data_IF_247599420492
#
_entry.id   IF_247599420492
#
_cell.length_a   1.000
_cell.length_b   1.000
_cell.length_c   1.000
_cell.angle_alpha   90.00
_cell.angle_beta   90.00
_cell.angle_gamma   90.00
#
_symmetry.space_group_name_H-M   'P 1'
#
loop_
_entity.id
_entity.type
_entity.pdbx_description
1 polymer ?
#
# COMPACT_ATOMS: atom_id res chain seq x y z
N UNK A 1 -41.76 11.71 66.21
CA UNK A 1 -41.34 12.56 65.16
C UNK A 1 -40.76 11.56 64.08
N UNK A 2 -41.64 11.98 63.53
CA UNK A 2 -41.91 11.35 61.92
C UNK A 2 -41.04 11.88 60.82
N UNK A 3 -39.90 11.45 59.93
CA UNK A 3 -39.25 11.68 59.09
C UNK A 3 -39.80 10.94 57.95
N UNK A 4 -40.26 11.38 57.03
CA UNK A 4 -40.51 11.13 55.52
C UNK A 4 -39.65 11.46 55.08
N UNK A 5 -39.15 10.34 54.34
CA UNK A 5 -37.93 10.47 53.49
C UNK A 5 -39.33 9.97 51.80
N UNK A 6 -38.98 11.49 50.90
CA UNK A 6 -39.05 11.47 50.33
C UNK A 6 -38.26 11.33 48.72
N UNK A 7 -38.28 10.39 47.93
CA UNK A 7 -37.51 9.71 47.06
C UNK A 7 -38.75 10.62 45.52
N UNK A 8 -36.99 11.67 44.86
CA UNK A 8 -37.23 12.22 44.24
C UNK A 8 -37.44 11.07 42.96
N UNK A 9 -38.67 10.75 42.32
CA UNK A 9 -38.54 10.30 40.99
C UNK A 9 -38.62 11.36 39.92
N UNK A 10 -37.12 10.65 39.07
CA UNK A 10 -36.96 11.63 38.21
C UNK A 10 -37.42 10.93 37.06
N UNK A 11 -38.56 11.98 36.73
CA UNK A 11 -39.51 11.74 35.19
C UNK A 11 -38.06 12.18 33.99
N UNK A 12 -37.81 11.14 32.94
CA UNK A 12 -37.09 11.47 31.82
C UNK A 12 -38.57 11.49 31.34
N UNK A 13 -38.72 12.70 30.62
CA UNK A 13 -39.69 12.84 29.43
C UNK A 13 -39.26 12.16 28.33
N UNK A 14 -40.28 11.51 27.67
CA UNK A 14 -39.80 10.89 25.94
C UNK A 14 -38.95 11.80 25.25
N UNK A 15 -39.11 12.63 25.35
CA UNK A 15 -38.34 13.66 23.94
C UNK A 15 -36.55 13.77 24.85
N UNK A 16 -36.35 13.34 25.95
CA UNK A 16 -34.59 13.49 26.82
C UNK A 16 -34.68 12.30 26.20
N UNK A 17 -35.87 11.07 26.60
CA UNK A 17 -35.09 9.64 25.96
C UNK A 17 -34.77 9.25 24.66
N UNK A 18 -35.45 10.10 23.53
CA UNK A 18 -35.48 10.26 22.11
C UNK A 18 -34.12 10.83 21.91
N UNK A 19 -33.95 12.01 22.53
CA UNK A 19 -32.55 12.61 21.95
C UNK A 19 -31.13 11.21 22.69
N UNK A 20 -31.42 11.01 23.80
CA UNK A 20 -29.92 9.95 24.20
C UNK A 20 -30.20 9.14 23.02
N UNK A 21 -31.35 8.42 22.98
CA UNK A 21 -31.49 7.74 21.34
C UNK A 21 -30.76 8.03 20.17
N UNK A 22 -30.76 9.24 19.96
CA UNK A 22 -30.18 9.84 18.48
C UNK A 22 -28.63 9.66 18.91
N UNK A 23 -28.19 10.32 20.13
CA UNK A 23 -27.03 10.46 20.46
C UNK A 23 -25.98 9.34 20.54
N UNK A 24 -27.13 7.92 20.92
CA UNK A 24 -26.09 7.14 20.73
C UNK A 24 -26.30 6.18 19.30
N UNK A 25 -27.04 6.86 18.42
CA UNK A 25 -26.83 6.50 17.05
C UNK A 25 -25.75 7.06 15.94
N UNK A 26 -25.51 8.32 16.91
CA UNK A 26 -24.61 9.10 16.29
C UNK A 26 -22.87 8.28 16.16
N UNK A 27 -22.54 7.22 16.49
CA UNK A 27 -21.29 6.85 16.81
C UNK A 27 -21.16 5.16 16.19
N UNK A 28 -20.98 5.63 14.32
CA UNK A 28 -20.56 4.85 13.86
C UNK A 28 -20.26 5.54 12.49
N UNK A 29 -18.78 6.37 12.97
CA UNK A 29 -18.00 7.02 12.18
C UNK A 29 -17.20 6.00 11.98
N UNK A 30 -17.31 4.67 10.72
CA UNK A 30 -16.24 3.54 10.49
C UNK A 30 -14.88 4.45 10.21
N UNK A 31 -14.00 5.02 10.85
CA UNK A 31 -12.66 5.33 10.86
C UNK A 31 -12.10 4.27 10.16
N UNK A 32 -11.65 4.57 8.72
CA UNK A 32 -11.09 3.62 7.91
C UNK A 32 -9.46 3.56 8.12
N UNK A 33 -9.07 4.71 8.54
CA UNK A 33 -7.54 4.82 8.55
C UNK A 33 -7.29 3.86 9.73
N UNK A 34 -6.80 2.82 10.10
CA UNK A 34 -6.52 2.02 11.18
C UNK A 34 -4.90 2.11 11.56
N UNK A 35 -4.01 2.96 11.31
CA UNK A 35 -3.31 3.38 11.46
C UNK A 35 -2.52 4.68 10.78
N UNK A 36 -2.58 5.88 11.35
CA UNK A 36 -2.24 6.86 10.77
C UNK A 36 -0.97 7.40 9.88
N UNK A 37 -1.32 7.39 8.60
CA UNK A 37 0.12 8.55 7.72
C UNK A 37 0.81 8.90 8.44
N UNK A 38 1.99 8.83 8.64
CA UNK A 38 3.02 9.09 9.46
C UNK A 38 4.16 9.37 9.08
N UNK A 39 4.87 10.09 8.81
CA UNK A 39 6.51 10.61 8.25
C UNK A 39 6.98 9.03 8.43
N UNK A 40 7.88 7.82 7.87
CA UNK A 40 8.60 6.94 7.75
C UNK A 40 9.95 6.67 8.70
N UNK A 41 10.43 6.67 9.40
CA UNK A 41 12.18 6.74 9.76
C UNK A 41 12.78 6.29 9.44
N UNK A 42 13.78 6.17 8.82
CA UNK A 42 14.86 5.09 8.46
C UNK A 42 15.30 4.65 9.27
N UNK A 43 15.74 3.10 9.93
CA UNK A 43 16.18 2.36 10.35
C UNK A 43 17.79 2.33 10.29
N UNK A 44 18.22 2.52 8.68
CA UNK A 44 19.67 2.71 8.29
C UNK A 44 19.96 4.18 8.79
N UNK A 45 21.19 3.73 9.01
CA UNK A 45 22.07 5.15 9.10
C UNK A 45 22.34 6.41 8.14
N UNK A 46 22.11 7.99 8.10
CA UNK A 46 21.31 8.53 9.08
C UNK A 46 19.52 8.13 9.25
N UNK A 47 19.23 8.00 10.52
CA UNK A 47 18.05 7.76 10.69
C UNK A 47 17.60 8.78 10.74
N UNK A 48 16.50 9.25 9.59
CA UNK A 48 15.43 10.25 9.25
C UNK A 48 14.43 9.82 8.87
N UNK A 49 13.47 10.91 8.87
CA UNK A 49 12.21 10.43 7.96
C UNK A 49 11.73 11.58 7.08
N UNK A 50 12.64 12.80 7.35
CA UNK A 50 12.81 14.16 5.81
C UNK A 50 13.88 13.98 5.37
N UNK A 51 14.26 13.97 4.34
CA UNK A 51 15.07 13.18 3.19
C UNK A 51 15.12 15.07 2.33
N UNK A 52 16.48 15.84 3.10
CA UNK A 52 16.47 17.21 2.35
C UNK A 52 17.67 17.06 1.61
N UNK A 53 17.74 16.55 0.15
CA UNK A 53 18.82 16.22 -0.40
C UNK A 53 18.55 16.49 -1.79
N UNK A 54 19.75 16.39 -2.59
CA UNK A 54 19.77 16.69 -4.42
C UNK A 54 19.75 15.26 -4.42
N UNK A 55 18.68 14.72 -5.02
CA UNK A 55 17.91 13.59 -5.00
C UNK A 55 16.52 13.26 -5.91
N UNK A 56 16.01 12.22 -5.55
CA UNK A 56 14.56 11.89 -5.97
C UNK A 56 14.40 10.77 -5.12
N UNK A 57 13.11 10.01 -5.52
CA UNK A 57 12.84 8.80 -5.40
C UNK A 57 11.79 8.23 -6.62
N UNK A 58 11.98 7.01 -6.62
CA UNK A 58 11.70 5.80 -7.31
C UNK A 58 10.68 4.70 -6.60
N UNK A 59 9.42 4.16 -7.28
CA UNK A 59 8.49 3.00 -6.97
C UNK A 59 8.96 2.24 -8.13
N UNK A 60 9.29 0.99 -7.81
CA UNK A 60 9.18 -0.17 -8.65
C UNK A 60 8.23 -1.50 -7.80
N UNK A 61 7.38 -2.08 -8.75
CA UNK A 61 6.67 -3.11 -7.90
C UNK A 61 5.89 -4.13 -8.71
N UNK A 62 5.11 -4.85 -8.60
CA UNK A 62 4.37 -6.28 -9.49
C UNK A 62 3.12 -6.63 -9.08
N UNK A 63 2.89 -7.27 -9.41
CA UNK A 63 1.26 -8.59 -8.61
C UNK A 63 1.67 -9.86 -8.79
N UNK A 64 1.51 -10.90 -7.60
CA UNK A 64 1.81 -11.82 -7.67
C UNK A 64 0.64 -12.69 -7.95
N UNK A 65 -0.79 -12.51 -8.29
CA UNK A 65 -1.57 -12.87 -8.58
C UNK A 65 -2.23 -12.41 -9.94
N UNK A 66 -3.01 -13.17 -10.84
CA UNK A 66 -3.20 -12.56 -12.20
C UNK A 66 -4.76 -13.31 -12.47
N UNK A 67 -4.94 -13.14 -13.36
CA UNK A 67 -6.63 -13.59 -13.83
C UNK A 67 -6.30 -15.14 -14.42
N UNK A 68 -6.91 -16.55 -14.14
CA UNK A 68 -6.71 -17.71 -14.96
C UNK A 68 -7.19 -17.28 -16.63
N UNK A 69 -7.80 -17.16 -17.02
CA UNK A 69 -8.39 -16.45 -18.13
C UNK A 69 -7.69 -14.81 -17.76
N UNK A 70 -6.60 -14.71 -18.64
CA UNK A 70 -6.04 -13.30 -18.66
C UNK A 70 -7.05 -12.10 -19.80
N UNK A 71 -7.89 -11.52 -19.02
CA UNK A 71 -8.09 -10.06 -19.70
C UNK A 71 -7.88 -8.69 -19.00
N UNK A 72 -7.58 -8.05 -19.41
CA UNK A 72 -7.22 -6.38 -19.14
C UNK A 72 -8.45 -6.07 -18.70
N UNK A 73 -9.28 -5.70 -19.11
CA UNK A 73 -10.70 -5.37 -18.83
C UNK A 73 -11.55 -6.18 -17.74
N UNK A 74 -11.12 -7.29 -17.35
CA UNK A 74 -11.85 -8.12 -16.37
C UNK A 74 -11.36 -8.06 -14.72
N UNK A 75 -12.22 -7.71 -14.06
CA UNK A 75 -12.28 -7.30 -12.62
C UNK A 75 -11.45 -8.63 -12.09
N UNK A 76 -10.99 -9.28 -10.91
CA UNK A 76 -10.39 -9.76 -9.78
C UNK A 76 -11.51 -9.73 -9.56
N UNK A 77 -13.18 -9.56 -9.02
CA UNK A 77 -14.38 -10.30 -8.69
C UNK A 77 -14.86 -10.96 -9.39
N UNK A 78 -15.20 -12.26 -8.33
CA UNK A 78 -15.88 -12.79 -8.70
C UNK A 78 -15.22 -14.16 -9.60
N UNK A 79 -13.77 -13.94 -10.43
CA UNK A 79 -13.15 -14.29 -11.29
C UNK A 79 -12.15 -14.86 -10.54
N UNK A 80 -11.35 -15.97 -10.96
CA UNK A 80 -10.28 -17.41 -10.71
C UNK A 80 -8.85 -16.63 -10.91
N UNK A 81 -8.35 -16.01 -9.60
CA UNK A 81 -7.21 -15.80 -9.77
C UNK A 81 -5.96 -16.80 -9.86
N UNK A 82 -4.71 -16.78 -10.04
CA UNK A 82 -3.66 -17.93 -10.30
C UNK A 82 -2.96 -17.11 -9.90
N UNK A 83 -1.33 -17.83 -9.62
CA UNK A 83 -0.13 -17.36 -9.07
C UNK A 83 0.55 -16.51 -10.37
N UNK A 84 1.11 -16.04 -10.35
CA UNK A 84 2.20 -15.50 -11.13
C UNK A 84 3.67 -15.68 -10.78
N UNK A 85 4.43 -16.91 -11.57
CA UNK A 85 5.36 -17.30 -11.09
C UNK A 85 6.69 -17.55 -12.25
N UNK A 86 7.15 -15.83 -12.12
CA UNK A 86 8.33 -15.56 -13.20
C UNK A 86 9.66 -16.31 -13.07
N UNK A 87 10.11 -16.89 -11.76
CA UNK A 87 11.25 -17.18 -11.80
C UNK A 87 11.25 -18.81 -12.10
N UNK A 88 10.02 -19.65 -11.72
CA UNK A 88 10.15 -20.85 -12.27
C UNK A 88 10.40 -22.28 -11.04
N UNK A 89 10.58 -21.58 -9.92
CA UNK A 89 11.41 -21.82 -9.02
C UNK A 89 10.56 -22.84 -7.85
N UNK A 90 10.85 -24.25 -7.98
CA UNK A 90 9.89 -25.12 -7.28
C UNK A 90 9.77 -25.14 -6.04
N UNK A 91 10.93 -24.34 -5.30
CA UNK A 91 10.83 -23.60 -4.19
C UNK A 91 9.94 -22.29 -3.63
N UNK A 92 9.82 -21.72 -4.60
CA UNK A 92 8.67 -20.69 -4.54
C UNK A 92 7.14 -20.88 -5.07
N UNK A 93 6.01 -20.57 -4.45
CA UNK A 93 4.61 -20.61 -4.79
C UNK A 93 4.48 -19.69 -5.99
N UNK A 94 4.79 -18.52 -5.37
CA UNK A 94 4.52 -17.09 -6.43
C UNK A 94 5.76 -16.44 -6.67
N UNK A 95 6.10 -15.63 -7.65
CA UNK A 95 7.20 -14.69 -7.97
C UNK A 95 6.68 -13.84 -8.62
N UNK A 96 7.05 -12.13 -9.02
CA UNK A 96 7.41 -11.20 -9.71
C UNK A 96 8.40 -10.54 -9.61
N UNK A 97 8.97 -9.89 -11.16
CA UNK A 97 9.76 -9.03 -10.93
C UNK A 97 9.49 -7.58 -11.27
N UNK A 98 10.58 -6.71 -11.30
CA UNK A 98 10.81 -5.04 -11.41
C UNK A 98 12.00 -4.55 -12.00
N UNK A 99 12.06 -3.70 -12.60
CA UNK A 99 13.44 -3.58 -12.47
C UNK A 99 13.57 -2.19 -11.72
N UNK A 100 14.35 -1.87 -11.15
CA UNK A 100 14.99 -0.80 -10.70
C UNK A 100 16.35 0.21 -10.81
N UNK A 101 15.25 1.32 -11.17
CA UNK A 101 16.08 1.98 -12.16
C UNK A 101 16.09 3.71 -11.96
N UNK A 102 17.08 4.42 -11.76
CA UNK A 102 16.89 5.58 -11.47
C UNK A 102 16.82 6.62 -12.76
N UNK A 103 15.93 7.89 -12.74
CA UNK A 103 15.83 8.51 -13.91
C UNK A 103 16.93 9.39 -13.85
N UNK A 104 17.45 10.05 -14.70
CA UNK A 104 18.47 10.98 -14.71
C UNK A 104 18.19 12.00 -15.34
N UNK A 105 17.98 13.22 -15.03
CA UNK A 105 18.05 14.31 -15.76
C UNK A 105 19.89 15.28 -15.54
N UNK A 106 19.72 16.16 -16.32
CA UNK A 106 21.32 17.22 -16.54
C UNK A 106 22.05 16.58 -16.53
N UNK A 107 22.71 15.17 -17.06
CA UNK A 107 24.28 14.64 -16.75
C UNK A 107 23.97 13.91 -15.38
N UNK A 108 23.25 13.86 -14.87
CA UNK A 108 23.24 12.61 -13.48
C UNK A 108 23.28 11.31 -14.06
N UNK A 109 24.45 10.92 -13.58
CA UNK A 109 24.69 9.47 -13.67
C UNK A 109 24.31 8.38 -13.01
N UNK A 110 23.99 7.01 -13.15
CA UNK A 110 23.90 6.01 -11.95
C UNK A 110 25.30 5.83 -11.38
N UNK A 111 26.53 5.86 -11.24
CA UNK A 111 27.29 5.77 -10.44
C UNK A 111 27.61 6.47 -9.66
N UNK A 112 27.13 8.01 -9.72
CA UNK A 112 27.15 9.26 -8.71
C UNK A 112 25.84 9.13 -7.54
N UNK A 113 25.21 8.07 -7.95
CA UNK A 113 23.68 8.13 -6.86
C UNK A 113 24.21 7.13 -5.95
N UNK A 114 23.74 7.64 -4.48
CA UNK A 114 23.42 7.00 -3.37
C UNK A 114 22.13 6.69 -2.86
N UNK A 115 21.85 5.28 -2.64
CA UNK A 115 20.68 4.60 -1.82
C UNK A 115 20.72 5.63 -0.72
N UNK A 116 19.69 5.84 0.32
CA UNK A 116 19.75 6.50 1.55
C UNK A 116 18.49 5.84 2.36
N UNK A 117 17.23 5.42 1.61
CA UNK A 117 16.23 4.51 1.61
C UNK A 117 15.96 3.63 0.91
N UNK A 118 15.35 2.58 1.78
CA UNK A 118 14.59 1.44 0.82
C UNK A 118 13.49 0.71 1.46
N UNK A 119 12.15 0.89 1.23
CA UNK A 119 11.08 0.27 1.77
C UNK A 119 10.28 -0.88 0.53
N UNK A 120 10.76 -2.11 1.15
CA UNK A 120 9.67 -3.09 0.57
C UNK A 120 8.10 -3.07 1.40
N UNK A 121 6.97 -3.03 0.76
CA UNK A 121 5.99 -2.76 1.21
C UNK A 121 4.89 -3.80 0.01
N UNK A 122 4.69 -4.98 0.83
CA UNK A 122 3.59 -6.02 0.33
C UNK A 122 2.16 -6.11 0.69
N UNK A 123 1.14 -6.64 0.33
CA UNK A 123 -0.25 -6.95 0.63
C UNK A 123 -0.73 -7.51 -0.59
N UNK A 124 -2.23 -8.20 -0.07
CA UNK A 124 -2.84 -9.45 -0.50
C UNK A 124 -3.99 -9.33 0.44
N UNK A 125 -4.71 -10.23 -0.09
CA UNK A 125 -6.24 -10.99 0.15
C UNK A 125 -5.96 -12.13 0.48
N UNK A 126 -5.78 -12.88 1.39
CA UNK A 126 -5.59 -14.09 1.57
C UNK A 126 -6.58 -14.89 2.38
N UNK A 127 -7.16 -16.09 1.73
CA UNK A 127 -8.45 -16.64 2.57
C UNK A 127 -8.11 -17.73 4.00
N UNK A 128 -8.75 -17.36 5.06
CA UNK A 128 -7.93 -18.96 5.51
C UNK A 128 -9.51 -18.67 6.52
N UNK A 129 -10.56 -18.01 6.52
CA UNK A 129 -11.78 -18.12 7.49
C UNK A 129 -12.07 -17.20 8.61
N UNK A 130 -10.97 -16.73 9.37
CA UNK A 130 -10.58 -16.11 10.57
C UNK A 130 -10.36 -15.10 10.37
N UNK A 131 -9.77 -14.41 11.74
CA UNK A 131 -9.24 -13.11 11.65
C UNK A 131 -7.99 -13.10 11.61
N UNK A 132 -7.17 -13.25 11.01
CA UNK A 132 -5.85 -13.03 10.41
C UNK A 132 -5.05 -14.37 11.34
N UNK A 133 -4.88 -15.36 10.92
CA UNK A 133 -4.37 -16.22 11.07
C UNK A 133 -2.49 -15.29 10.63
N UNK A 134 -1.50 -15.29 10.91
CA UNK A 134 -0.36 -14.75 10.32
C UNK A 134 0.24 -15.64 8.61
N UNK A 135 -0.33 -16.94 9.22
CA UNK A 135 0.46 -18.25 8.90
C UNK A 135 -0.96 -19.29 7.96
N UNK A 136 -0.69 -19.78 6.97
CA UNK A 136 -1.73 -20.85 6.05
C UNK A 136 -1.39 -21.68 5.56
N UNK A 137 -1.64 -22.67 5.26
CA UNK A 137 -1.17 -23.90 4.27
C UNK A 137 -1.92 -23.45 3.29
N UNK A 138 -1.04 -23.74 1.54
CA UNK A 138 -1.76 -23.55 0.52
C UNK A 138 -0.36 -25.01 -0.24
N UNK A 139 -1.67 -25.72 -1.02
CA UNK A 139 -1.21 -26.99 -1.67
C UNK A 139 -1.08 -26.60 -3.37
N UNK A 140 0.20 -26.63 -3.64
CA UNK A 140 0.37 -26.44 -5.41
C UNK A 140 1.10 -27.70 -6.24
N UNK A 141 0.47 -28.54 -7.06
CA UNK A 141 1.04 -29.05 -7.19
C UNK A 141 1.30 -30.30 -6.15
N UNK A 142 0.62 -30.74 -5.42
CA UNK A 142 1.18 -32.15 -4.28
C UNK A 142 1.59 -31.11 -3.29
N UNK A 143 2.39 -30.00 -3.52
CA UNK A 143 3.25 -29.41 -2.44
C UNK A 143 2.71 -28.98 -1.34
N UNK A 144 2.53 -29.23 -0.56
CA UNK A 144 2.33 -28.00 0.72
C UNK A 144 2.82 -27.37 1.66
N UNK A 145 3.07 -25.92 1.33
CA UNK A 145 3.70 -25.09 1.81
C UNK A 145 3.06 -24.01 3.14
N UNK A 146 3.70 -24.12 4.03
CA UNK A 146 2.91 -23.16 5.20
C UNK A 146 3.27 -21.12 4.62
N UNK A 147 2.45 -20.04 4.57
CA UNK A 147 2.87 -19.27 3.92
C UNK A 147 2.92 -18.83 4.85
N UNK A 148 3.33 -17.64 5.40
CA UNK A 148 3.19 -16.24 5.98
C UNK A 148 3.40 -14.77 5.55
N UNK A 149 2.32 -14.50 6.11
CA UNK A 149 2.06 -12.81 5.60
C UNK A 149 2.56 -11.76 5.99
N UNK A 150 3.82 -12.34 7.00
CA UNK A 150 4.89 -11.50 7.84
C UNK A 150 6.22 -11.32 7.10
N UNK A 151 6.05 -12.38 6.05
CA UNK A 151 7.88 -13.03 5.44
C UNK A 151 7.32 -13.26 4.04
N UNK A 152 8.30 -12.10 2.94
CA UNK A 152 8.84 -12.46 1.39
C UNK A 152 9.75 -13.13 1.44
N UNK A 153 10.14 -13.37 0.12
CA UNK A 153 11.79 -13.99 -0.57
C UNK A 153 11.73 -12.47 -1.24
N UNK A 154 12.91 -12.21 -1.00
CA UNK A 154 13.51 -11.31 -2.25
C UNK A 154 14.93 -11.81 -2.97
N UNK A 155 14.95 -11.57 -3.94
CA UNK A 155 16.10 -11.30 -4.67
C UNK A 155 16.21 -10.07 -5.35
N UNK A 156 17.65 -9.62 -5.05
CA UNK A 156 18.11 -8.81 -5.80
C UNK A 156 18.75 -9.19 -7.15
N UNK A 157 19.38 -7.97 -7.99
CA UNK A 157 20.10 -7.99 -9.50
C UNK A 157 21.17 -8.76 -8.90
N UNK A 158 22.43 -8.72 -7.99
CA UNK A 158 23.45 -9.13 -7.51
C UNK A 158 23.64 -10.83 -6.43
N UNK A 159 22.01 -11.05 -6.23
CA UNK A 159 21.77 -12.08 -4.99
C UNK A 159 21.62 -12.98 -6.24
N UNK A 160 22.34 -13.93 -5.49
CA UNK A 160 22.41 -16.06 -5.98
C UNK A 160 21.52 -16.27 -6.01
N UNK A 161 20.66 -16.31 -4.53
CA UNK A 161 19.52 -16.52 -3.96
C UNK A 161 18.73 -15.63 -3.63
N UNK A 162 17.35 -15.78 -3.22
CA UNK A 162 16.33 -15.49 -2.39
C UNK A 162 16.85 -15.04 -0.78
N UNK A 163 16.47 -14.16 -0.08
CA UNK A 163 16.50 -13.67 0.97
C UNK A 163 15.18 -12.99 1.47
N UNK A 164 14.79 -14.43 2.78
CA UNK A 164 13.99 -14.22 3.63
C UNK A 164 13.46 -12.43 4.37
N UNK A 165 12.83 -12.09 3.80
CA UNK A 165 12.74 -10.39 4.10
C UNK A 165 11.20 -10.78 5.33
N UNK A 166 11.58 -10.25 6.46
CA UNK A 166 10.21 -10.42 7.19
C UNK A 166 9.56 -8.45 8.15
N UNK A 167 8.38 -8.11 8.15
CA UNK A 167 7.96 -7.29 8.67
C UNK A 167 8.33 -7.87 10.30
N UNK A 168 8.49 -6.41 10.61
CA UNK A 168 8.21 -6.02 12.56
C UNK A 168 7.03 -6.12 13.21
N UNK A 169 7.34 -5.99 13.77
CA UNK A 169 5.95 -7.26 14.95
C UNK A 169 5.41 -5.45 14.76
N UNK A 170 5.14 -4.16 14.29
CA UNK A 170 4.53 -3.49 14.43
C UNK A 170 4.02 -3.08 12.93
N UNK A 171 4.79 -3.80 11.80
CA UNK A 171 4.85 -2.80 10.58
C UNK A 171 3.66 -4.06 9.04
N UNK A 172 2.87 -4.92 10.11
CA UNK A 172 2.13 -5.62 9.44
C UNK A 172 1.00 -5.34 9.94
N UNK A 173 -0.16 -4.98 9.10
CA UNK A 173 -1.72 -4.56 9.75
C UNK A 173 -2.83 -4.94 9.11
N UNK A 174 -3.90 -5.55 9.55
CA UNK A 174 -4.98 -5.74 9.01
C UNK A 174 -6.29 -5.25 8.76
N UNK A 175 -7.46 -4.72 8.11
CA UNK A 175 -8.26 -4.20 8.31
C UNK A 175 -9.50 -5.12 9.31
N UNK A 176 -9.84 -4.56 10.49
CA UNK A 176 -10.71 -4.94 11.11
C UNK A 176 -12.21 -4.99 10.91
N UNK A 177 -12.02 -5.77 9.77
CA UNK A 177 -14.16 -5.84 9.19
C UNK A 177 -14.40 -7.43 9.15
N UNK A 178 -15.10 -7.33 8.26
CA UNK A 178 -15.83 -8.76 7.77
C UNK A 178 -15.38 -9.63 7.05
N UNK A 179 -14.31 -8.35 6.26
CA UNK A 179 -13.56 -9.05 5.32
C UNK A 179 -12.11 -9.27 5.75
N UNK A 180 -11.71 -9.99 6.78
CA UNK A 180 -10.69 -9.59 7.46
C UNK A 180 -9.28 -10.67 7.00
N UNK A 181 -9.19 -11.01 5.40
CA UNK A 181 -8.39 -11.61 4.98
C UNK A 181 -7.60 -10.90 4.22
N UNK A 182 -7.59 -9.43 4.01
CA UNK A 182 -6.58 -8.25 3.62
C UNK A 182 -5.41 -8.02 5.19
N UNK A 183 -4.53 -7.61 3.98
CA UNK A 183 -3.31 -7.74 4.98
C UNK A 183 -2.18 -6.49 3.95
N UNK A 184 -1.49 -5.75 5.18
CA UNK A 184 -0.50 -5.10 3.85
C UNK A 184 0.66 -5.14 5.18
N UNK A 185 2.21 -5.01 4.76
CA UNK A 185 2.92 -5.28 6.02
C UNK A 185 4.37 -4.80 4.75
N UNK A 186 5.63 -3.93 5.83
CA UNK A 186 6.70 -3.46 5.30
C UNK A 186 7.92 -3.96 5.99
N UNK A 187 8.68 -3.73 5.40
CA UNK A 187 9.99 -3.98 5.84
C UNK A 187 11.23 -2.91 5.22
N UNK A 188 12.01 -2.37 5.74
CA UNK A 188 12.75 -1.41 5.56
C UNK A 188 14.29 -2.30 4.83
N UNK A 189 14.48 -2.22 3.67
CA UNK A 189 15.60 -2.88 3.16
C UNK A 189 16.58 -2.14 2.92
N UNK A 190 17.28 -0.74 2.79
CA UNK A 190 17.95 -0.08 2.38
C UNK A 190 19.54 -1.19 2.43
N UNK A 191 19.98 -1.63 3.05
CA UNK A 191 21.04 -1.75 2.66
C UNK A 191 21.15 -2.99 1.89
N UNK A 192 20.20 -4.01 1.84
CA UNK A 192 20.50 -5.14 1.04
C UNK A 192 20.01 -4.47 -0.23
N UNK A 193 19.49 -3.43 -0.73
CA UNK A 193 19.42 -2.48 -2.42
C UNK A 193 20.71 -1.79 -2.06
N UNK A 194 21.12 -1.41 -1.21
CA UNK A 194 22.97 -0.91 -1.54
C UNK A 194 23.83 -1.47 -1.41
N UNK A 195 22.99 -2.81 -1.45
CA UNK A 195 24.57 -4.42 -1.51
C UNK A 195 24.13 -4.74 -2.73
N UNK A 196 22.47 -4.57 -3.53
CA UNK A 196 22.29 -5.30 -4.94
C UNK A 196 21.93 -4.34 -5.79
N UNK A 197 22.18 -3.15 -6.20
CA UNK A 197 22.27 -2.13 -6.77
C UNK A 197 21.26 -1.94 -7.61
N UNK A 198 21.18 -1.44 -8.76
CA UNK A 198 20.04 -1.26 -10.03
C UNK A 198 19.90 -2.55 -10.90
N UNK A 199 18.95 -2.69 -11.20
CA UNK A 199 18.34 -4.21 -11.84
C UNK A 199 17.14 -4.93 -11.53
N UNK A 200 17.22 -6.10 -11.92
CA UNK A 200 15.82 -6.98 -11.16
C UNK A 200 15.90 -7.25 -10.09
N UNK A 201 14.42 -6.37 -9.42
CA UNK A 201 14.25 -7.17 -7.77
C UNK A 201 13.26 -8.46 -8.02
N UNK A 202 13.10 -9.38 -7.92
CA UNK A 202 11.90 -10.57 -7.30
C UNK A 202 11.56 -10.58 -5.92
N UNK A 203 10.17 -10.29 -6.03
CA UNK A 203 9.41 -11.30 -4.62
C UNK A 203 8.39 -11.93 -4.76
N UNK A 204 9.18 -13.22 -4.08
CA UNK A 204 8.46 -14.14 -4.10
C UNK A 204 8.08 -14.22 -2.85
N UNK A 205 6.50 -15.80 -2.57
CA UNK A 205 5.98 -16.56 -1.43
C UNK A 205 5.39 -15.27 -0.99
N UNK A 206 5.07 -14.35 -1.59
CA UNK A 206 4.05 -13.54 -0.89
C UNK A 206 2.60 -14.30 -0.65
N UNK A 207 1.89 -14.74 0.63
CA UNK A 207 1.05 -15.16 1.52
C UNK A 207 -0.02 -15.25 0.91
N UNK A 208 -0.64 -15.82 -0.38
CA UNK A 208 -1.69 -15.44 -1.61
C UNK A 208 -2.51 -16.68 -1.24
N UNK A 209 -3.50 -16.93 -1.94
CA UNK A 209 -4.21 -17.73 -1.96
C UNK A 209 -5.15 -17.91 -3.56
N UNK A 210 -4.80 -19.39 -4.58
CA UNK A 210 -5.36 -19.00 -5.77
C UNK A 210 -6.60 -19.29 -5.87
N UNK A 211 -7.96 -18.74 -6.69
CA UNK A 211 -9.27 -19.32 -7.09
C UNK A 211 -10.15 -18.17 -7.23
N UNK A 212 -11.11 -18.26 -6.59
CA UNK A 212 -12.43 -17.15 -6.90
C UNK A 212 -12.94 -16.27 -5.34
N UNK A 213 -12.54 -15.50 -5.26
CA UNK A 213 -12.59 -14.41 -3.77
C UNK A 213 -13.98 -13.88 -3.58
N UNK A 214 -14.42 -14.49 -4.51
CA UNK A 214 -16.14 -13.76 -4.21
C UNK A 214 -16.26 -12.31 -4.58
N UNK A 215 -16.98 -11.36 -4.40
CA UNK A 215 -17.53 -10.11 -4.90
C UNK A 215 -16.16 -9.05 -4.68
N UNK A 216 -15.40 -9.58 -4.15
CA UNK A 216 -13.80 -8.31 -3.74
C UNK A 216 -12.75 -8.69 -4.56
N UNK A 217 -12.94 -10.03 -4.61
CA UNK A 217 -12.01 -11.05 -5.47
C UNK A 217 -10.56 -11.56 -4.36
N UNK A 218 -9.44 -12.24 -4.99
CA UNK A 218 -8.23 -12.45 -4.80
C UNK A 218 -7.46 -11.23 -5.12
N UNK A 219 -6.45 -10.55 -4.11
CA UNK A 219 -5.01 -10.00 -4.89
C UNK A 219 -3.97 -9.63 -3.95
N UNK A 220 -3.16 -9.49 -4.88
CA UNK A 220 -1.69 -9.44 -4.25
C UNK A 220 -0.71 -8.74 -5.19
N UNK A 221 0.59 -8.59 -3.89
CA UNK A 221 1.19 -7.67 -4.76
C UNK A 221 2.82 -6.88 -3.54
N UNK A 222 3.27 -6.16 -4.30
CA UNK A 222 4.72 -5.57 -3.87
C UNK A 222 5.32 -4.24 -4.14
N UNK A 223 5.62 -3.32 -3.68
CA UNK A 223 6.65 -2.52 -4.33
C UNK A 223 7.34 -1.89 -3.25
N UNK A 224 8.57 -1.90 -4.43
CA UNK A 224 9.78 -1.19 -3.07
C UNK A 224 9.72 0.19 -3.64
N UNK A 225 9.64 1.15 -2.27
CA UNK A 225 10.10 2.76 -2.22
C UNK A 225 11.46 3.00 -2.20
N UNK A 226 12.55 3.96 -3.39
CA UNK A 226 13.92 3.77 -2.96
C UNK A 226 13.88 5.86 -3.01
N UNK A 227 14.57 6.27 -2.02
CA UNK A 227 14.90 7.20 -2.01
C UNK A 227 16.32 7.31 -2.47
N UNK A 228 16.74 8.40 -3.57
CA UNK A 228 18.80 8.31 -3.44
C UNK A 228 19.13 9.70 -3.69
N UNK A 229 20.25 9.93 -3.07
CA UNK A 229 21.10 11.11 -3.82
C UNK A 229 21.58 10.90 -4.81
N UNK A 230 21.68 12.81 -5.87
CA UNK A 230 22.83 12.30 -6.47
C UNK A 230 23.42 13.73 -6.73
N UNK A 231 24.72 14.52 -6.53
CA UNK A 231 24.93 15.41 -6.37
C UNK A 231 24.69 16.76 -7.39
N UNK A 232 24.44 15.79 -8.68
CA UNK A 232 23.82 16.61 -10.27
C UNK A 232 22.70 16.85 -9.90
N UNK A 233 21.81 16.72 -9.28
CA UNK A 233 20.11 16.23 -8.84
C UNK A 233 20.00 18.09 -8.15
N UNK A 234 18.58 18.39 -8.68
CA UNK A 234 17.84 19.47 -8.06
C UNK A 234 18.15 19.36 -6.40
N UNK A 235 17.51 20.30 -5.76
CA UNK A 235 17.51 20.07 -4.47
C UNK A 235 15.91 19.50 -4.08
N UNK A 236 15.60 18.52 -3.48
CA UNK A 236 14.42 18.14 -2.64
C UNK A 236 14.09 17.87 -1.50
N UNK A 237 13.04 17.71 -1.15
CA UNK A 237 12.76 17.58 0.17
C UNK A 237 11.44 16.16 0.29
N UNK A 238 12.06 15.19 0.55
CA UNK A 238 11.29 13.86 0.22
C UNK A 238 10.21 13.40 1.42
N UNK A 239 9.49 12.77 1.56
CA UNK A 239 9.24 12.27 2.67
C UNK A 239 8.24 11.26 2.19
N UNK A 240 8.79 9.90 2.94
CA UNK A 240 8.11 8.56 2.60
C UNK A 240 6.72 8.34 3.82
N UNK A 241 5.58 8.63 3.42
CA UNK A 241 4.60 8.39 4.43
C UNK A 241 3.83 7.19 4.77
N UNK A 242 3.69 6.35 5.72
CA UNK A 242 3.05 4.83 5.65
C UNK A 242 2.19 4.69 6.89
N UNK A 243 1.19 4.14 6.32
CA UNK A 243 0.00 3.66 7.33
C UNK A 243 -0.67 2.84 6.86
N UNK A 244 -1.81 2.43 7.68
CA UNK A 244 -3.03 1.70 6.87
C UNK A 244 -4.06 2.03 6.82
N UNK A 245 -4.79 1.99 6.37
CA UNK A 245 -5.78 2.97 5.48
C UNK A 245 -6.69 1.71 4.17
N UNK A 246 -7.98 1.02 5.01
CA UNK A 246 -9.20 0.40 4.48
C UNK A 246 -10.00 0.87 3.64
N UNK A 247 -10.35 1.62 2.86
CA UNK A 247 -11.47 2.15 1.59
C UNK A 247 -12.46 1.06 1.19
N UNK A 248 -13.78 1.01 1.39
CA UNK A 248 -14.82 0.55 0.94
C UNK A 248 -15.74 1.33 0.48
N UNK A 249 -16.04 0.87 -0.85
CA UNK A 249 -16.80 2.21 -1.65
C UNK A 249 -18.43 2.27 -1.57
N UNK A 250 -18.89 1.17 -1.10
CA UNK A 250 -20.25 1.20 -0.52
C UNK A 250 -20.59 1.48 0.74
N UNK A 251 -19.75 1.75 1.52
CA UNK A 251 -20.08 2.36 3.07
C UNK A 251 -18.99 4.07 2.99
N UNK A 252 -18.16 4.24 2.06
CA UNK A 252 -17.37 5.34 2.22
C UNK A 252 -17.10 6.09 1.07
N UNK A 253 -17.96 7.04 0.91
CA UNK A 253 -18.26 8.09 -0.57
C UNK A 253 -16.75 8.61 -1.00
N UNK A 254 -15.88 9.16 0.40
CA UNK A 254 -14.46 9.66 0.44
C UNK A 254 -13.94 9.54 1.64
N UNK A 255 -12.62 9.62 1.70
CA UNK A 255 -11.83 9.24 2.65
C UNK A 255 -10.51 10.45 2.55
N UNK A 256 -10.25 10.91 3.53
CA UNK A 256 -8.91 11.97 3.36
C UNK A 256 -8.20 10.75 4.95
N UNK A 257 -6.83 11.63 4.00
CA UNK A 257 -5.40 11.06 4.34
C UNK A 257 -4.80 12.28 5.10
N UNK A 258 -5.19 12.67 6.34
CA UNK A 258 -4.00 13.86 6.48
C UNK A 258 -2.44 13.62 6.99
N UNK A 259 -2.04 14.19 5.94
CA UNK A 259 -0.92 14.02 5.99
C UNK A 259 0.45 15.62 6.54
N UNK A 260 1.30 15.45 7.02
CA UNK A 260 2.03 16.51 7.06
C UNK A 260 3.71 16.25 7.67
N UNK A 261 4.10 17.08 8.08
CA UNK A 261 5.78 16.99 8.23
C UNK A 261 6.79 17.06 7.27
N UNK A 262 6.64 17.76 5.78
CA UNK A 262 6.72 18.06 4.96
C UNK A 262 7.47 19.39 4.50
N UNK A 263 8.34 19.66 3.96
CA UNK A 263 8.45 21.31 3.66
C UNK A 263 8.11 21.31 2.22
N UNK A 264 7.68 22.80 1.92
CA UNK A 264 7.73 23.58 0.13
C UNK A 264 8.04 24.56 0.21
N UNK A 265 8.41 24.97 -0.69
CA UNK A 265 8.85 26.20 -1.05
C UNK A 265 7.82 27.11 -0.70
N UNK A 266 8.25 28.09 -0.07
CA UNK A 266 7.84 29.49 0.60
C UNK A 266 7.12 30.54 -0.12
N UNK A 267 8.01 30.45 -1.81
CA UNK A 267 7.42 31.36 -2.54
C UNK A 267 7.49 30.86 -4.00
N UNK A 268 7.28 31.61 -4.83
CA UNK A 268 7.22 30.80 -6.29
C UNK A 268 6.51 29.62 -6.21
N UNK A 269 6.52 29.07 -7.36
CA UNK A 269 5.27 27.71 -7.55
C UNK A 269 6.17 26.45 -7.44
N UNK A 270 5.12 25.81 -6.61
CA UNK A 270 5.14 24.46 -5.87
C UNK A 270 5.56 23.58 -6.94
N UNK A 271 6.25 22.97 -6.69
CA UNK A 271 6.77 21.47 -7.66
C UNK A 271 6.15 20.45 -6.57
N UNK A 272 5.45 19.25 -7.24
CA UNK A 272 4.78 18.29 -5.83
C UNK A 272 5.31 16.53 -7.04
N UNK A 273 6.32 16.34 -6.73
CA UNK A 273 5.53 14.87 -7.42
C UNK A 273 5.20 13.76 -6.33
N UNK A 274 4.27 13.06 -6.67
CA UNK A 274 3.93 12.04 -5.60
C UNK A 274 4.15 10.99 -5.88
N UNK A 275 4.34 9.86 -5.33
CA UNK A 275 4.32 8.22 -5.61
C UNK A 275 3.01 7.47 -4.53
N UNK A 276 2.16 6.61 -5.27
CA UNK A 276 1.71 6.02 -4.60
C UNK A 276 1.72 4.55 -4.39
N UNK A 277 1.18 3.57 -3.33
CA UNK A 277 1.20 2.44 -3.40
C UNK A 277 -0.56 2.29 -2.93
N UNK A 278 -1.23 1.39 -3.99
CA UNK A 278 -2.82 0.72 -2.99
C UNK A 278 -2.46 -0.50 -3.57
N UNK A 279 -3.27 -1.74 -2.16
CA UNK A 279 -3.65 -3.04 -2.99
C UNK A 279 -5.10 -2.50 -3.61
N UNK A 280 -5.41 -3.60 -4.34
CA UNK A 280 -6.84 -3.77 -4.77
C UNK A 280 -7.17 -2.64 -6.24
N UNK A 281 -7.97 -2.46 -6.97
CA UNK A 281 -8.31 -1.66 -7.89
C UNK A 281 -8.14 -2.48 -9.27
N UNK A 282 -9.24 -2.21 -9.83
CA UNK A 282 -10.20 -3.04 -11.35
C UNK A 282 -9.98 -1.79 -12.44
N UNK A 283 -9.88 -2.42 -13.67
CA UNK A 283 -9.41 -1.13 -14.97
C UNK A 283 -11.14 -1.46 -15.72
N UNK A 284 -11.63 -1.98 -15.17
CA UNK A 284 -13.38 -2.00 -15.64
C UNK A 284 -13.63 -1.66 -14.65
N UNK A 285 -13.92 -0.92 -13.36
CA UNK A 285 -14.85 -0.81 -12.56
C UNK A 285 -14.12 1.05 -12.29
N UNK A 286 -15.01 1.83 -12.92
CA UNK A 286 -14.59 3.39 -12.21
C UNK A 286 -15.28 3.66 -11.02
N UNK A 287 -15.76 5.16 -10.97
CA UNK A 287 -15.78 5.66 -9.49
C UNK A 287 -15.25 5.82 -8.29
N UNK A 288 -14.15 5.51 -8.24
CA UNK A 288 -12.79 6.16 -7.62
C UNK A 288 -11.97 7.06 -8.40
N UNK A 289 -11.54 7.98 -7.10
CA UNK A 289 -10.68 8.89 -7.71
C UNK A 289 -9.73 9.38 -6.20
N UNK A 290 -8.75 10.29 -6.64
CA UNK A 290 -7.56 10.41 -5.86
C UNK A 290 -7.09 12.43 -6.17
N UNK A 291 -7.29 12.55 -5.03
CA UNK A 291 -7.79 14.23 -4.67
C UNK A 291 -6.66 14.80 -4.06
N UNK A 292 -5.56 15.37 -4.02
CA UNK A 292 -4.97 16.76 -3.09
C UNK A 292 -5.91 18.24 -2.75
N UNK A 293 -5.91 18.65 -1.76
CA UNK A 293 -6.17 19.76 -1.11
C UNK A 293 -5.49 20.71 -1.38
N UNK A 294 -5.67 21.85 -1.69
CA UNK A 294 -4.67 22.96 -2.12
C UNK A 294 -5.12 24.03 -0.94
N UNK A 295 -4.03 23.66 -0.01
CA UNK A 295 -3.82 24.98 1.02
C UNK A 295 -4.40 26.81 0.37
N UNK A 296 -3.71 26.85 -0.78
CA UNK A 296 -4.05 28.14 -1.23
C UNK A 296 -5.14 28.78 -1.42
N UNK A 297 -6.66 27.98 -1.51
CA UNK A 297 -7.93 28.35 -2.38
C UNK A 297 -8.52 27.58 -1.48
N UNK A 298 -8.61 26.84 -0.72
CA UNK A 298 -8.87 25.51 -0.11
C UNK A 298 -9.88 24.63 -1.23
N UNK A 299 -9.21 24.27 -2.00
CA UNK A 299 -9.63 23.48 -2.92
C UNK A 299 -9.33 21.72 -3.18
N UNK A 300 -10.28 21.32 -3.56
CA UNK A 300 -9.65 20.01 -4.11
C UNK A 300 -9.53 19.82 -5.10
N UNK A 301 -7.91 18.94 -6.07
CA UNK A 301 -7.69 19.27 -7.18
C UNK A 301 -7.64 17.52 -7.39
N UNK A 302 -8.78 17.36 -8.37
CA UNK A 302 -8.57 15.54 -8.93
C UNK A 302 -7.28 15.51 -9.68
N UNK A 303 -6.63 14.35 -9.36
CA UNK A 303 -5.18 14.04 -9.72
C UNK A 303 -5.45 13.19 -10.88
N UNK A 304 -4.90 12.81 -11.82
CA UNK A 304 -4.97 11.64 -13.31
C UNK A 304 -3.12 11.52 -13.41
N UNK A 305 -3.20 10.36 -13.95
CA UNK A 305 -1.52 10.34 -14.76
C UNK A 305 -2.14 9.46 -16.17
N UNK A 306 -1.53 9.12 -17.03
CA UNK A 306 -1.73 8.55 -18.55
C UNK A 306 -2.31 6.82 -18.44
N UNK A 307 -2.29 6.37 -17.34
CA UNK A 307 -2.56 5.10 -16.87
C UNK A 307 -3.46 5.11 -15.92
N UNK A 308 -3.93 6.45 -15.64
CA UNK A 308 -4.99 6.73 -14.11
C UNK A 308 -5.57 7.55 -14.51
N UNK A 309 -6.80 7.48 -14.69
CA UNK A 309 -8.18 8.00 -15.39
C UNK A 309 -8.64 8.57 -13.85
N UNK A 310 -9.34 10.40 -14.46
CA UNK A 310 -9.96 11.20 -13.08
C UNK A 310 -10.93 10.44 -12.32
N UNK A 311 -11.57 9.38 -13.21
CA UNK A 311 -12.70 8.33 -12.42
C UNK A 311 -12.20 6.95 -12.46
N UNK A 312 -11.19 6.62 -12.34
CA UNK A 312 -10.57 5.25 -11.57
C UNK A 312 -9.43 5.56 -11.76
N UNK A 313 -8.65 5.52 -10.81
CA UNK A 313 -7.77 6.20 -10.76
C UNK A 313 -6.89 4.81 -10.09
N UNK A 314 -7.66 4.18 -9.26
CA UNK A 314 -6.86 2.76 -8.83
C UNK A 314 -7.27 1.57 -9.84
N UNK A 315 -6.93 1.60 -11.06
CA UNK A 315 -7.14 0.92 -11.77
C UNK A 315 -5.88 -0.19 -12.03
N UNK A 316 -5.80 -0.85 -11.24
CA UNK A 316 -4.89 -2.10 -11.35
C UNK A 316 -3.55 -2.05 -12.03
N UNK A 317 -3.10 -0.63 -12.49
CA UNK A 317 -1.81 -0.37 -13.15
C UNK A 317 -0.93 -0.05 -12.46
N UNK A 318 0.25 -0.15 -13.08
CA UNK A 318 1.65 0.19 -12.46
C UNK A 318 2.50 1.32 -13.15
N UNK A 319 2.48 2.97 -12.98
CA UNK A 319 2.60 3.89 -13.58
C UNK A 319 3.56 4.45 -13.02
N UNK A 320 5.06 4.70 -13.19
CA UNK A 320 6.16 5.06 -12.65
C UNK A 320 7.02 5.90 -13.48
N UNK A 321 7.51 7.26 -13.35
CA UNK A 321 8.29 7.79 -13.65
C UNK A 321 7.79 8.73 -15.05
N UNK A 322 6.01 8.12 -15.55
CA UNK A 322 6.03 8.35 -16.89
C UNK A 322 6.14 7.49 -17.85
N UNK A 323 6.42 5.92 -17.15
CA UNK A 323 6.37 4.92 -17.91
C UNK A 323 5.00 3.86 -17.78
N UNK A 324 4.37 4.09 -18.43
CA UNK A 324 3.16 3.07 -18.44
C UNK A 324 3.66 1.73 -18.40
N UNK A 325 3.42 0.54 -17.21
CA UNK A 325 3.93 -0.40 -16.88
C UNK A 325 1.98 -1.29 -17.17
N UNK A 326 1.85 -2.18 -18.46
CA UNK A 326 0.96 -3.03 -18.29
C UNK A 326 0.38 -3.70 -17.03
N UNK A 327 -0.98 -3.66 -17.13
CA UNK A 327 -1.70 -4.38 -15.67
C UNK A 327 -1.27 -5.97 -15.69
N UNK A 328 -0.41 -6.44 -16.83
CA UNK A 328 -0.68 -7.84 -17.53
C UNK A 328 1.38 -8.05 -16.97
N UNK A 329 1.56 -6.93 -15.91
CA UNK A 329 2.88 -7.28 -15.88
C UNK A 329 3.24 -8.68 -14.91
N UNK A 330 2.80 -9.57 -15.73
CA UNK A 330 3.49 -10.99 -15.40
C UNK A 330 4.76 -10.82 -16.28
N UNK A 331 5.98 -10.68 -15.62
CA UNK A 331 7.17 -10.34 -16.30
C UNK A 331 8.19 -12.40 -16.78
#
# INVERSE_FOLDING_TARGET
MNTKNYSKVVNFSGKNLILIILLSLSFTIHSQVRVNFTPREAIASPSTSIYNIKGDFTIIGNTNLTLNNYDVNEPNSNNNMVYVDVDGNSNTFNSSSANLTFFFFFGAIPECSKIVFAGLYWTGRASDGSNSPDTFNVTKNSVTKTLNKRKVQLKGPSAATYTEITAGTNDIYYPQTNDGFMYSAFAEITEYVKTNGLGQYTVADIALVEGNGGGTGYYGGWGIIVVYENSKMKWRDITVFDGHAYVQGSTTVSHQIPISGFNAVQTGQVNIKLGLMAGEGDRSISGDYFNILRSSDNNWQTLNHTGNATNNFFNSSIQTGGNTRSPNLVN
#
